data_IF_515766269063
#
_entry.id   IF_515766269063
#
_cell.length_a   1.000
_cell.length_b   1.000
_cell.length_c   1.000
_cell.angle_alpha   90.00
_cell.angle_beta   90.00
_cell.angle_gamma   90.00
#
_symmetry.space_group_name_H-M   'P 1'
#
loop_
_entity.id
_entity.type
_entity.pdbx_description
1 polymer ?
#
# COMPACT_ATOMS: atom_id res chain seq x y z
N UNK A 1 -15.48 32.39 -2.87
CA UNK A 1 -14.32 31.54 -3.24
C UNK A 1 -13.72 32.80 -3.56
N UNK A 2 -12.78 33.83 -3.03
CA UNK A 2 -12.39 35.08 -3.65
C UNK A 2 -10.80 34.52 -4.49
N UNK A 3 -10.95 33.40 -5.06
CA UNK A 3 -9.68 33.06 -5.48
C UNK A 3 -9.91 31.76 -6.29
N UNK A 4 -11.16 31.61 -7.47
CA UNK A 4 -11.05 30.83 -8.08
C UNK A 4 -10.54 30.95 -8.95
N UNK A 5 -10.04 31.54 -9.81
CA UNK A 5 -9.81 32.03 -11.11
C UNK A 5 -8.01 31.47 -10.58
N UNK A 6 -7.28 31.49 -9.42
CA UNK A 6 -5.84 30.76 -9.08
C UNK A 6 -6.03 29.08 -9.16
N UNK A 7 -7.43 29.19 -7.96
CA UNK A 7 -7.88 27.35 -8.41
C UNK A 7 -7.92 26.77 -9.57
N UNK A 8 -8.93 27.34 -10.03
CA UNK A 8 -8.80 26.82 -11.75
C UNK A 8 -7.52 26.84 -12.54
N UNK A 9 -6.85 28.11 -12.20
CA UNK A 9 -5.41 27.82 -13.09
C UNK A 9 -4.34 26.51 -12.85
N UNK A 10 -4.46 25.92 -11.64
CA UNK A 10 -3.89 25.25 -11.15
C UNK A 10 -4.10 23.95 -11.55
N UNK A 11 -5.60 23.60 -11.25
CA UNK A 11 -6.49 22.24 -12.00
C UNK A 11 -6.52 22.11 -13.31
N UNK A 12 -6.08 22.97 -14.28
CA UNK A 12 -5.73 22.97 -15.51
C UNK A 12 -4.51 22.60 -15.41
N UNK A 13 -3.62 23.75 -14.71
CA UNK A 13 -1.79 23.09 -15.26
C UNK A 13 -1.80 21.34 -14.76
N UNK A 14 -2.53 20.59 -13.63
CA UNK A 14 -2.66 19.62 -13.51
C UNK A 14 -3.33 18.82 -14.56
N UNK A 15 -4.26 18.88 -14.94
CA UNK A 15 -4.89 18.21 -16.13
C UNK A 15 -3.85 17.82 -16.88
N UNK A 16 -2.91 19.19 -17.57
CA UNK A 16 -2.58 19.59 -18.47
C UNK A 16 -0.61 18.94 -18.53
N UNK A 17 -0.76 18.69 -16.48
CA UNK A 17 0.71 17.75 -16.86
C UNK A 17 0.55 16.13 -16.87
N UNK A 18 -0.54 15.89 -16.19
CA UNK A 18 -0.93 14.69 -16.11
C UNK A 18 -1.87 13.88 -17.40
N UNK A 19 -2.41 14.38 -17.93
CA UNK A 19 -3.00 13.68 -19.77
C UNK A 19 -2.33 14.21 -20.52
N UNK A 20 -1.65 13.15 -20.93
CA UNK A 20 -0.77 12.96 -21.96
C UNK A 20 -0.69 12.10 -22.50
N UNK A 21 -0.80 11.59 -23.67
CA UNK A 21 -1.02 10.43 -24.56
C UNK A 21 0.81 10.09 -24.62
N UNK A 22 1.56 10.36 -24.18
CA UNK A 22 2.89 9.81 -23.96
C UNK A 22 3.17 8.67 -22.62
N UNK A 23 1.87 8.84 -22.11
CA UNK A 23 1.81 8.50 -20.11
C UNK A 23 1.22 7.61 -20.25
N UNK A 24 0.37 7.48 -21.73
CA UNK A 24 -0.98 6.34 -21.12
C UNK A 24 -0.14 4.90 -21.05
N UNK A 25 -0.99 4.22 -20.55
CA UNK A 25 -0.62 2.72 -20.68
C UNK A 25 -1.87 2.38 -20.95
N UNK A 26 -2.54 1.42 -21.83
CA UNK A 26 -3.51 0.91 -21.71
C UNK A 26 -3.81 -0.68 -21.59
N UNK A 27 -4.09 -1.10 -20.70
CA UNK A 27 -4.22 -2.57 -20.90
C UNK A 27 -6.03 -3.07 -21.02
N UNK A 28 -5.89 -4.05 -21.89
CA UNK A 28 -7.33 -4.54 -22.20
C UNK A 28 -7.23 -6.21 -21.72
N UNK A 29 -8.62 -6.60 -21.51
CA UNK A 29 -8.71 -7.86 -21.09
C UNK A 29 -9.34 -8.48 -21.55
N UNK A 30 -9.88 -9.13 -22.60
CA UNK A 30 -11.00 -9.25 -23.24
C UNK A 30 -11.02 -11.16 -24.01
N UNK A 31 -11.49 -11.61 -24.22
CA UNK A 31 -11.58 -12.89 -25.77
C UNK A 31 -11.24 -11.91 -27.05
N UNK A 32 -10.82 -12.33 -27.93
CA UNK A 32 -10.27 -11.87 -29.42
C UNK A 32 -11.39 -11.24 -30.12
N UNK A 33 -12.37 -12.10 -29.93
CA UNK A 33 -13.87 -11.41 -30.92
C UNK A 33 -14.21 -9.87 -30.18
N UNK A 34 -14.39 -9.62 -28.93
CA UNK A 34 -13.96 -8.27 -28.03
C UNK A 34 -13.41 -7.67 -28.59
N UNK A 35 -11.94 -7.73 -28.09
CA UNK A 35 -10.77 -7.03 -28.17
C UNK A 35 -10.95 -6.43 -30.13
N UNK A 36 -11.07 -6.96 -30.80
CA UNK A 36 -11.44 -6.67 -32.13
C UNK A 36 -12.32 -5.68 -32.49
N UNK A 37 -13.74 -6.04 -31.69
CA UNK A 37 -14.96 -4.50 -31.58
C UNK A 37 -14.28 -3.76 -31.09
N UNK A 38 -13.23 -3.37 -30.18
CA UNK A 38 -12.76 -2.19 -29.16
C UNK A 38 -11.86 -1.68 -30.07
N UNK A 39 -10.68 -2.26 -30.73
CA UNK A 39 -10.02 -1.23 -31.55
C UNK A 39 -9.74 -0.33 -31.96
N UNK A 40 -10.94 -0.11 -33.20
CA UNK A 40 -11.05 1.11 -33.70
C UNK A 40 -11.32 2.73 -32.75
N UNK A 41 -12.45 2.00 -31.61
CA UNK A 41 -12.88 2.91 -30.81
C UNK A 41 -11.62 3.53 -29.93
N UNK A 42 -10.80 2.27 -29.48
CA UNK A 42 -10.11 2.74 -28.39
C UNK A 42 -8.59 3.75 -29.25
N UNK A 43 -8.48 3.29 -30.39
CA UNK A 43 -7.44 3.93 -31.49
C UNK A 43 -8.17 5.27 -31.79
N UNK A 44 -9.65 5.94 -31.47
CA UNK A 44 -10.01 6.53 -31.76
C UNK A 44 -9.49 7.50 -30.62
N UNK A 45 -10.13 7.31 -29.47
CA UNK A 45 -9.89 7.49 -28.01
C UNK A 45 -8.40 8.18 -27.82
N UNK A 46 -7.42 6.98 -28.09
CA UNK A 46 -6.00 7.56 -27.56
C UNK A 46 -6.02 8.75 -28.56
N UNK A 47 -5.91 8.53 -29.75
CA UNK A 47 -5.60 9.71 -30.38
C UNK A 47 -6.43 10.70 -30.98
N UNK A 48 -7.13 10.66 -29.56
CA UNK A 48 -8.47 12.09 -29.48
C UNK A 48 -7.49 12.67 -27.92
N UNK A 49 -6.55 11.92 -27.41
CA UNK A 49 -6.10 12.91 -26.14
C UNK A 49 -4.57 13.76 -26.68
N UNK A 50 -4.58 14.32 -25.58
CA UNK A 50 -3.50 15.52 -26.20
C UNK A 50 -2.13 15.15 -26.48
N UNK A 51 -1.34 15.50 -27.49
CA UNK A 51 0.13 14.72 -27.68
C UNK A 51 0.99 16.18 -27.23
N UNK A 52 1.59 16.21 -26.02
CA UNK A 52 2.46 17.67 -25.97
C UNK A 52 3.66 17.29 -26.72
N UNK A 53 4.29 18.45 -26.96
CA UNK A 53 5.71 18.77 -27.56
C UNK A 53 6.83 18.79 -26.43
N UNK A 54 7.90 18.09 -26.80
CA UNK A 54 9.00 18.24 -25.69
C UNK A 54 9.60 17.09 -25.10
N UNK A 55 10.35 16.73 -24.60
CA UNK A 55 11.13 15.43 -24.19
C UNK A 55 10.14 15.29 -22.96
N UNK A 56 9.93 14.34 -22.55
CA UNK A 56 9.17 13.69 -21.48
C UNK A 56 10.39 14.04 -19.99
N UNK A 57 10.21 14.56 -19.31
CA UNK A 57 10.69 15.07 -18.16
C UNK A 57 10.58 14.07 -17.24
N UNK A 58 12.04 12.91 -16.78
CA UNK A 58 11.82 12.07 -15.62
C UNK A 58 12.26 13.52 -14.48
N UNK A 59 10.94 13.95 -13.66
CA UNK A 59 11.44 14.88 -12.54
C UNK A 59 12.07 13.95 -11.43
N UNK A 60 13.00 14.28 -10.93
CA UNK A 60 13.73 13.55 -9.72
C UNK A 60 12.62 14.36 -8.47
N UNK A 61 11.97 13.83 -7.82
CA UNK A 61 10.91 13.87 -7.11
C UNK A 61 11.62 13.55 -5.42
N UNK A 62 13.09 12.68 -5.70
CA UNK A 62 13.93 12.69 -4.63
C UNK A 62 14.43 13.95 -4.03
N UNK A 63 15.24 14.97 -5.19
CA UNK A 63 15.77 15.60 -4.77
C UNK A 63 14.81 17.13 -4.84
N UNK A 64 13.68 16.79 -4.51
CA UNK A 64 12.73 17.87 -4.41
C UNK A 64 11.97 17.65 -3.01
N UNK A 65 11.74 16.40 -2.63
CA UNK A 65 11.25 15.60 -1.42
C UNK A 65 11.77 16.17 -0.12
N UNK A 66 10.89 17.45 0.87
CA UNK A 66 11.34 17.61 1.58
C UNK A 66 12.05 16.28 2.55
N UNK A 67 13.24 16.13 3.41
CA UNK A 67 13.31 14.98 3.56
C UNK A 67 12.56 15.07 5.27
N UNK A 68 12.10 14.23 5.26
CA UNK A 68 11.60 13.65 7.01
C UNK A 68 12.89 13.75 7.80
N UNK A 69 12.96 14.78 8.97
CA UNK A 69 14.10 14.20 9.70
C UNK A 69 13.44 13.97 10.80
N UNK A 70 12.35 14.23 11.18
CA UNK A 70 11.66 13.52 12.52
C UNK A 70 11.42 12.18 12.85
N UNK A 71 11.02 11.57 13.44
CA UNK A 71 11.11 10.09 14.63
C UNK A 71 9.19 10.02 14.17
N UNK A 72 8.88 10.61 13.95
CA UNK A 72 7.29 10.74 14.06
C UNK A 72 6.55 11.80 13.65
N UNK A 73 5.40 11.92 13.60
CA UNK A 73 4.18 13.15 12.71
C UNK A 73 3.14 12.62 13.41
N UNK A 74 2.62 13.44 14.34
CA UNK A 74 1.50 13.47 14.77
C UNK A 74 0.17 14.71 13.81
N UNK A 75 -0.89 14.30 13.59
CA UNK A 75 -1.55 15.48 13.18
C UNK A 75 -3.41 15.01 14.15
N UNK A 76 -3.45 16.33 14.51
CA UNK A 76 -4.93 16.18 15.13
C UNK A 76 -5.76 16.43 13.96
N UNK A 77 -6.99 15.58 14.59
CA UNK A 77 -7.81 15.43 13.08
C UNK A 77 -9.34 15.79 14.43
N UNK A 78 -10.80 15.84 14.22
CA UNK A 78 -11.60 16.07 14.97
C UNK A 78 -12.10 14.76 15.67
N UNK A 79 -11.74 13.95 15.89
CA UNK A 79 -11.95 12.61 16.29
C UNK A 79 -11.62 11.82 17.71
N UNK A 80 -12.34 11.13 18.03
CA UNK A 80 -12.45 10.92 19.82
C UNK A 80 -11.26 9.33 19.62
N UNK A 81 -10.47 9.12 18.07
CA UNK A 81 -9.95 7.87 18.38
C UNK A 81 -9.11 8.10 17.56
N UNK A 82 -7.86 7.26 17.50
CA UNK A 82 -6.53 6.97 17.00
C UNK A 82 -6.66 6.61 15.43
N UNK A 83 -5.09 7.01 14.17
CA UNK A 83 -5.07 6.33 13.37
C UNK A 83 -4.00 6.10 13.44
N UNK A 84 -3.29 4.86 13.90
CA UNK A 84 -1.78 4.77 14.21
C UNK A 84 -1.30 3.76 12.98
N UNK A 85 0.04 4.44 12.60
CA UNK A 85 1.02 3.92 11.89
C UNK A 85 2.27 3.67 12.10
N UNK A 86 2.51 3.31 12.13
CA UNK A 86 4.12 2.44 12.35
C UNK A 86 5.22 1.68 11.23
N UNK A 87 6.44 2.35 10.37
CA UNK A 87 6.64 1.85 9.49
C UNK A 87 8.31 1.85 8.86
N UNK A 88 9.08 1.09 8.59
CA UNK A 88 10.36 0.90 8.46
C UNK A 88 11.01 0.10 6.93
N UNK A 89 11.66 0.64 6.16
CA UNK A 89 12.25 -0.55 5.25
C UNK A 89 12.99 -1.81 6.06
N UNK A 90 12.58 -2.83 5.71
CA UNK A 90 13.36 -3.77 6.33
C UNK A 90 14.13 -4.59 5.35
N UNK A 91 14.14 -4.36 3.77
CA UNK A 91 14.99 -5.15 2.68
C UNK A 91 15.26 -3.42 1.67
N UNK A 92 16.26 -3.03 1.35
CA UNK A 92 16.66 -2.43 0.25
C UNK A 92 15.63 -3.05 -1.20
N UNK A 93 15.92 -1.42 -1.54
CA UNK A 93 15.23 -1.51 -2.87
C UNK A 93 16.34 -2.54 -3.93
N UNK A 94 15.20 -3.77 -4.58
CA UNK A 94 15.83 -4.51 -5.51
C UNK A 94 16.58 -5.61 -5.00
N UNK A 95 16.88 -5.44 -3.33
CA UNK A 95 17.21 -6.76 -2.85
C UNK A 95 16.25 -7.74 -2.63
N UNK A 96 16.79 -9.32 -3.03
CA UNK A 96 15.57 -10.49 -3.01
C UNK A 96 14.80 -10.39 -1.44
N UNK A 97 13.67 -10.72 -1.51
CA UNK A 97 12.67 -11.21 -0.28
C UNK A 97 12.57 -12.41 -0.41
N UNK A 98 12.56 -12.30 1.15
CA UNK A 98 12.16 -14.46 1.52
C UNK A 98 10.24 -14.07 1.34
N UNK A 99 9.81 -15.68 0.80
CA UNK A 99 8.42 -15.53 0.85
C UNK A 99 8.14 -15.91 2.54
N UNK A 100 8.70 -15.86 3.00
CA UNK A 100 8.52 -16.17 4.62
C UNK A 100 7.98 -14.89 5.35
N UNK A 101 8.54 -14.01 5.09
CA UNK A 101 8.11 -12.46 5.37
C UNK A 101 6.11 -12.07 4.83
N UNK A 102 5.51 -12.66 3.92
CA UNK A 102 4.36 -13.11 3.78
C UNK A 102 3.65 -13.43 4.66
N UNK A 103 3.94 -14.70 5.56
CA UNK A 103 4.12 -16.04 5.77
C UNK A 103 3.70 -15.34 7.46
N UNK A 104 5.18 -14.74 8.07
CA UNK A 104 5.32 -13.78 9.29
C UNK A 104 4.01 -12.50 9.05
N UNK A 105 3.84 -12.26 8.09
CA UNK A 105 2.81 -10.82 8.29
C UNK A 105 1.60 -11.38 8.49
N UNK A 106 1.38 -12.57 7.78
CA UNK A 106 -0.23 -13.36 7.87
C UNK A 106 -0.12 -13.78 9.43
N UNK A 107 0.70 -14.08 10.33
CA UNK A 107 0.87 -14.65 11.53
C UNK A 107 0.63 -13.30 12.16
N UNK A 108 1.39 -12.53 12.60
CA UNK A 108 1.05 -11.52 13.36
C UNK A 108 -0.08 -10.79 12.97
N UNK A 109 -0.85 -10.66 11.96
CA UNK A 109 -2.06 -9.74 11.54
C UNK A 109 -3.17 -10.62 12.59
N UNK A 110 -2.95 -11.89 12.06
CA UNK A 110 -3.93 -12.89 12.52
C UNK A 110 -3.95 -13.89 14.66
N UNK A 111 -2.62 -13.21 15.03
CA UNK A 111 -2.21 -13.35 16.44
C UNK A 111 -2.19 -12.18 17.20
N UNK A 112 -0.86 -12.09 17.44
CA UNK A 112 -0.14 -10.72 18.00
C UNK A 112 -1.66 -9.31 18.07
N UNK A 113 -1.31 -8.95 16.82
CA UNK A 113 -1.73 -7.53 16.28
C UNK A 113 -3.28 -7.93 16.69
N UNK A 114 -3.95 -8.73 16.35
CA UNK A 114 -5.39 -9.15 16.29
C UNK A 114 -5.68 -9.43 18.25
N UNK A 115 -4.89 -10.33 18.94
CA UNK A 115 -5.45 -10.13 20.12
C UNK A 115 -4.89 -8.68 21.21
N UNK A 116 -3.62 -7.68 21.15
CA UNK A 116 -3.15 -7.01 21.66
C UNK A 116 -4.09 -5.62 21.02
N UNK A 117 -3.67 -5.47 19.78
CA UNK A 117 -4.75 -3.95 19.64
C UNK A 117 -6.10 -3.99 19.36
N UNK A 118 -6.67 -4.99 18.79
CA UNK A 118 -7.85 -4.96 18.44
C UNK A 118 -9.00 -5.78 19.60
N UNK A 119 -8.58 -6.77 20.09
CA UNK A 119 -9.32 -7.32 21.40
C UNK A 119 -9.28 -7.08 22.08
N UNK A 120 -7.55 -6.93 22.74
CA UNK A 120 -7.51 -6.02 24.10
C UNK A 120 -7.62 -4.40 24.30
N UNK A 121 -7.03 -4.15 23.55
CA UNK A 121 -6.36 -2.37 23.11
C UNK A 121 -7.45 -2.06 22.24
N UNK A 122 -9.12 -2.54 22.17
CA UNK A 122 -10.18 -2.35 21.37
C UNK A 122 -10.20 -1.27 20.60
N UNK A 123 -9.20 -1.26 19.48
CA UNK A 123 -9.19 -0.79 18.38
C UNK A 123 -10.04 -1.78 17.22
N UNK A 124 -10.65 -0.89 16.52
CA UNK A 124 -12.17 -1.48 15.44
C UNK A 124 -11.00 -2.48 14.12
N UNK A 125 -9.50 -1.80 14.11
CA UNK A 125 -9.09 -3.21 13.20
C UNK A 125 -7.76 -3.07 13.39
N UNK A 126 -6.78 -3.74 13.03
CA UNK A 126 -5.43 -3.49 12.88
C UNK A 126 -4.45 -4.42 12.03
N UNK A 127 -3.54 -4.07 11.52
CA UNK A 127 -2.87 -4.54 10.43
C UNK A 127 -1.98 -4.81 10.22
N UNK A 128 -0.96 -5.14 9.46
CA UNK A 128 0.52 -5.11 8.59
C UNK A 128 0.48 -5.40 7.77
N UNK A 129 1.21 -5.01 6.87
CA UNK A 129 2.05 -5.00 5.33
C UNK A 129 3.34 -5.33 5.03
N UNK A 130 3.63 -6.26 4.18
CA UNK A 130 4.89 -6.24 3.37
C UNK A 130 4.91 -5.53 2.04
N UNK A 131 5.86 -4.82 1.30
CA UNK A 131 5.51 -4.76 0.49
C UNK A 131 7.09 -5.17 -0.77
N UNK A 132 7.29 -6.11 -1.28
CA UNK A 132 8.57 -7.28 -1.66
C UNK A 132 9.30 -5.88 -2.48
N UNK A 133 8.29 -5.28 -3.56
CA UNK A 133 8.80 -4.28 -3.96
C UNK A 133 9.79 -3.28 -3.65
N UNK A 134 9.53 -2.47 -2.67
CA UNK A 134 9.89 -1.77 -1.18
C UNK A 134 10.93 -1.65 -0.71
N UNK A 135 10.85 -3.16 -0.28
CA UNK A 135 11.18 -3.79 1.38
C UNK A 135 10.34 -2.71 2.59
N UNK A 136 8.98 -1.77 2.42
CA UNK A 136 8.74 -1.31 3.61
C UNK A 136 7.93 -2.37 4.13
N UNK A 137 7.87 -2.46 5.49
CA UNK A 137 6.83 -3.38 6.94
C UNK A 137 6.82 -2.67 7.17
N UNK A 138 4.71 -2.20 7.47
CA UNK A 138 4.02 -1.07 8.16
C UNK A 138 2.77 -1.98 8.73
N UNK A 139 2.88 -0.87 10.68
CA UNK A 139 1.76 -1.45 11.54
C UNK A 139 0.66 -0.46 10.68
N UNK A 140 -0.50 -0.45 11.11
CA UNK A 140 -1.77 0.84 10.87
C UNK A 140 -2.50 -0.52 12.13
N UNK A 141 -3.22 1.04 12.75
CA UNK A 141 -4.36 0.57 13.36
C UNK A 141 -5.66 1.30 13.13
N UNK A 142 -7.03 1.07 13.14
CA UNK A 142 -8.01 1.75 12.80
C UNK A 142 -8.65 1.77 13.85
N UNK A 143 -9.12 3.00 13.86
CA UNK A 143 -10.06 3.56 14.78
C UNK A 143 -9.60 3.10 16.40
N UNK A 144 -8.62 3.56 16.69
CA UNK A 144 -7.61 2.98 17.62
C UNK A 144 -8.02 4.18 19.17
N UNK A 145 -8.66 3.82 20.35
CA UNK A 145 -8.72 4.40 21.46
C UNK A 145 -7.38 4.91 22.13
N UNK A 146 -6.11 4.22 21.82
CA UNK A 146 -5.17 4.08 22.09
C UNK A 146 -3.84 4.24 21.12
N UNK A 147 -3.08 5.57 21.39
CA UNK A 147 -1.90 5.63 21.14
C UNK A 147 -0.66 5.33 21.10
N UNK A 148 0.03 5.22 22.47
CA UNK A 148 0.87 5.07 23.37
C UNK A 148 0.83 3.04 23.25
N UNK A 149 0.13 2.92 23.69
CA UNK A 149 -0.22 1.12 23.98
C UNK A 149 0.33 0.78 22.27
N UNK A 150 -0.53 0.90 21.48
CA UNK A 150 -0.39 0.77 20.44
C UNK A 150 0.62 0.70 19.50
N UNK A 151 1.73 1.88 19.97
CA UNK A 151 2.78 2.00 19.25
C UNK A 151 4.14 0.73 19.99
N UNK A 152 3.62 0.87 21.75
CA UNK A 152 4.64 0.00 22.00
C UNK A 152 4.49 -1.72 21.84
N UNK A 153 3.05 -2.29 21.73
CA UNK A 153 2.50 -3.04 20.85
C UNK A 153 3.46 -3.55 19.71
N UNK A 154 3.81 -2.80 18.50
CA UNK A 154 4.49 -2.74 17.36
C UNK A 154 5.84 -2.64 17.96
N UNK A 155 6.46 -2.06 18.78
CA UNK A 155 7.87 -2.07 19.30
C UNK A 155 7.94 -3.73 19.97
N UNK A 156 7.23 -4.31 20.51
CA UNK A 156 7.57 -5.55 21.32
C UNK A 156 6.91 -6.49 20.03
N UNK A 157 6.54 -6.56 18.73
CA UNK A 157 6.74 -7.41 17.97
C UNK A 157 8.13 -8.81 17.82
N UNK A 158 9.25 -7.54 17.80
CA UNK A 158 10.40 -8.82 17.62
C UNK A 158 10.65 -9.63 18.99
N UNK A 159 10.38 -9.36 19.96
CA UNK A 159 10.62 -10.34 21.07
C UNK A 159 9.23 -11.27 21.16
N UNK A 160 8.18 -11.26 20.39
CA UNK A 160 7.22 -11.85 20.32
C UNK A 160 7.09 -12.91 19.72
N UNK A 161 8.14 -12.18 18.50
CA UNK A 161 8.26 -13.23 17.32
C UNK A 161 9.34 -14.35 17.27
N UNK A 162 10.13 -13.75 18.69
CA UNK A 162 11.39 -14.60 19.01
C UNK A 162 10.82 -15.58 19.98
N UNK A 163 9.34 -15.47 21.24
CA UNK A 163 9.19 -16.77 21.66
C UNK A 163 8.29 -17.57 21.04
N UNK A 164 7.12 -17.05 19.55
CA UNK A 164 6.84 -17.43 18.97
C UNK A 164 7.20 -18.79 18.16
N UNK A 165 8.39 -18.63 18.05
CA UNK A 165 8.98 -19.07 16.87
C UNK A 165 10.03 -20.51 18.00
N UNK A 166 10.22 -20.88 19.26
CA UNK A 166 10.24 -21.64 20.31
C UNK A 166 9.08 -22.36 20.60
N UNK A 167 7.71 -21.96 20.45
CA UNK A 167 6.41 -22.55 20.18
C UNK A 167 6.21 -22.97 18.90
N UNK A 168 6.82 -22.66 18.09
CA UNK A 168 5.72 -23.23 16.83
C UNK A 168 5.99 -24.29 16.65
N UNK A 169 4.99 -24.78 16.15
CA UNK A 169 4.41 -26.42 15.85
C UNK A 169 4.54 -26.38 14.18
N UNK A 170 5.05 -27.81 13.80
CA UNK A 170 4.69 -28.15 12.66
C UNK A 170 3.33 -27.87 11.87
N UNK A 171 2.32 -27.80 12.33
CA UNK A 171 0.84 -28.27 12.66
C UNK A 171 0.67 -26.68 12.12
N UNK A 172 0.67 -25.66 12.69
CA UNK A 172 0.78 -24.18 13.15
C UNK A 172 1.26 -23.75 11.88
N UNK A 173 2.65 -23.77 11.88
CA UNK A 173 3.42 -23.67 10.32
C UNK A 173 3.07 -23.99 9.33
N UNK A 174 2.47 -24.73 9.13
CA UNK A 174 1.46 -25.49 7.70
C UNK A 174 0.38 -24.81 7.69
N UNK A 175 -0.44 -24.64 8.77
CA UNK A 175 -1.53 -23.62 8.70
C UNK A 175 -1.33 -22.22 8.29
N UNK A 176 -0.28 -21.69 8.45
CA UNK A 176 0.04 -20.37 8.35
C UNK A 176 0.44 -20.17 6.76
N UNK A 177 1.44 -21.43 6.24
CA UNK A 177 1.62 -21.26 4.73
C UNK A 177 0.75 -21.77 4.17
N UNK A 178 -0.75 -22.56 4.38
CA UNK A 178 -1.70 -22.66 3.50
C UNK A 178 -2.68 -21.16 3.85
N UNK A 179 -2.45 -20.92 4.39
CA UNK A 179 -3.50 -19.53 4.71
C UNK A 179 -2.96 -18.18 4.29
N UNK A 180 -1.23 -18.33 3.39
CA UNK A 180 -0.68 -17.32 2.55
C UNK A 180 -1.00 -17.65 1.23
N UNK A 181 -1.07 -18.84 0.88
CA UNK A 181 -1.44 -19.75 -0.35
C UNK A 181 -2.57 -18.94 -0.26
N UNK A 182 -3.76 -19.53 0.22
CA UNK A 182 -4.82 -19.03 -0.18
C UNK A 182 -5.12 -17.67 -0.59
N UNK A 183 -4.33 -16.97 0.45
CA UNK A 183 -4.32 -15.63 -0.06
C UNK A 183 -3.57 -14.84 -1.40
N UNK A 184 -2.66 -15.70 -1.65
CA UNK A 184 -1.97 -15.82 -3.27
C UNK A 184 -2.98 -16.48 -4.02
N UNK A 185 -3.72 -17.09 -3.90
CA UNK A 185 -4.70 -18.39 -4.64
C UNK A 185 -6.07 -17.41 -5.32
N UNK A 186 -5.88 -16.43 -4.71
CA UNK A 186 -7.27 -15.74 -5.02
C UNK A 186 -8.12 -15.71 -6.60
N UNK A 187 -8.86 -15.99 -6.40
CA UNK A 187 -9.69 -15.58 -8.29
C UNK A 187 -9.60 -14.36 -8.23
N UNK A 188 -8.66 -13.71 -9.41
CA UNK A 188 -8.56 -12.45 -9.89
C UNK A 188 -9.56 -12.05 -11.15
N UNK A 189 -10.48 -11.36 -10.90
CA UNK A 189 -10.93 -10.85 -12.37
C UNK A 189 -10.10 -10.68 -13.16
N UNK A 190 -10.20 -10.51 -14.69
CA UNK A 190 -10.00 -9.96 -15.82
C UNK A 190 -9.14 -8.58 -15.62
N UNK A 191 -9.53 -7.75 -14.85
CA UNK A 191 -9.27 -6.13 -15.01
C UNK A 191 -7.87 -6.41 -13.53
N UNK A 192 -7.93 -7.07 -12.79
CA UNK A 192 -6.68 -7.53 -12.29
C UNK A 192 -5.87 -8.01 -12.21
N UNK A 193 -5.96 -8.73 -13.34
CA UNK A 193 -4.29 -8.89 -14.04
C UNK A 193 -3.95 -8.08 -14.41
#
# INVERSE_FOLDING_TARGET
>A
DSNWGGVLAKLERLRDLLVDRRNLIVNLSAEEKGLAAVQSNLENYINSMPLREGATRIHDWKAEMAKFEGTGEGFIVPTQVNYVGKGAPIYGVGEETSGAMSVVSRHLRTSWLWDKVRVVGGAYGCSNTFNPMTGMFKYTSYRDPNLMETLKTYDETPAFLAEAAKEMTPATLSNAVIGMIGDLDKPMQPDQK
#
